data_IF_504429431072
#
_entry.id   IF_504429431072
#
_cell.length_a   1.000
_cell.length_b   1.000
_cell.length_c   1.000
_cell.angle_alpha   90.00
_cell.angle_beta   90.00
_cell.angle_gamma   90.00
#
_symmetry.space_group_name_H-M   'P 1'
#
loop_
_entity.id
_entity.type
_entity.pdbx_description
1 polymer ?
#
# COMPACT_ATOMS: atom_id res chain seq x y z
N UNK A 1 -2.43 -3.04 4.17
CA UNK A 1 -1.75 -2.39 3.07
C UNK A 1 -0.46 -2.46 3.12
N UNK A 2 0.40 -2.42 2.38
CA UNK A 2 2.00 -2.81 2.36
C UNK A 2 3.29 -1.52 1.97
N UNK A 3 3.62 -1.64 2.27
CA UNK A 3 4.93 -0.84 1.63
C UNK A 3 6.71 -0.87 2.05
N UNK A 4 7.10 -0.95 1.16
CA UNK A 4 8.88 -1.37 1.40
C UNK A 4 9.77 -0.87 2.87
N UNK A 5 10.05 -1.75 2.94
CA UNK A 5 10.97 -2.26 4.56
C UNK A 5 11.42 -0.45 4.66
N UNK A 6 12.33 -0.21 3.29
CA UNK A 6 13.32 1.07 3.83
C UNK A 6 11.99 2.87 3.84
N UNK A 7 11.05 2.06 3.24
CA UNK A 7 9.56 3.46 3.66
C UNK A 7 9.32 3.25 4.79
N UNK A 8 8.81 1.97 5.35
CA UNK A 8 8.48 2.35 6.83
C UNK A 8 9.65 2.63 7.86
N UNK A 9 10.63 1.92 7.70
CA UNK A 9 11.92 2.55 8.31
C UNK A 9 12.05 4.24 8.22
N UNK A 10 11.41 4.93 7.19
CA UNK A 10 11.33 6.30 6.89
C UNK A 10 10.19 6.56 7.48
N UNK A 11 9.67 5.97 8.38
CA UNK A 11 8.50 6.48 9.38
C UNK A 11 6.87 6.44 8.65
N UNK A 12 6.63 5.57 7.58
CA UNK A 12 5.54 5.29 7.09
C UNK A 12 5.11 3.92 7.30
N UNK A 13 4.30 3.94 8.87
CA UNK A 13 3.89 2.48 9.89
C UNK A 13 2.53 2.22 9.88
N UNK A 14 1.74 3.18 9.51
CA UNK A 14 -0.12 3.27 9.64
C UNK A 14 -0.02 3.83 8.58
N UNK A 15 -1.31 3.28 7.94
CA UNK A 15 -2.42 3.96 7.12
C UNK A 15 -2.33 5.84 6.84
N UNK A 16 -2.72 5.94 7.91
CA UNK A 16 -2.60 7.40 8.41
C UNK A 16 -1.02 8.00 8.46
N UNK A 17 -0.33 7.06 8.15
CA UNK A 17 1.18 8.01 7.93
C UNK A 17 1.58 8.41 6.40
N UNK A 18 0.63 7.78 5.48
CA UNK A 18 0.75 8.16 3.93
C UNK A 18 0.79 9.40 3.49
N UNK A 19 0.04 10.03 4.45
CA UNK A 19 -0.49 11.92 3.77
C UNK A 19 0.73 12.67 4.52
N UNK A 20 1.30 12.39 5.33
CA UNK A 20 2.89 12.70 5.59
C UNK A 20 4.02 12.97 4.33
N UNK A 21 3.50 11.86 3.58
CA UNK A 21 4.96 11.27 2.33
C UNK A 21 3.91 11.34 1.02
N UNK A 22 2.29 12.48 0.91
CA UNK A 22 1.69 12.06 -0.42
C UNK A 22 2.33 12.74 -1.46
N UNK A 23 3.71 13.33 -1.36
CA UNK A 23 4.04 14.24 -2.44
C UNK A 23 4.90 12.89 -3.25
N UNK A 24 5.75 11.80 -1.99
CA UNK A 24 6.56 10.65 -2.74
C UNK A 24 5.98 9.54 -3.06
N UNK A 25 4.50 9.10 -2.86
CA UNK A 25 3.66 8.54 -3.46
C UNK A 25 2.80 8.97 -4.58
N UNK A 26 2.90 10.47 -4.56
CA UNK A 26 2.33 10.61 -6.08
C UNK A 26 0.74 10.52 -5.69
N UNK A 27 0.14 10.45 -3.96
CA UNK A 27 -1.21 10.39 -3.85
C UNK A 27 -1.79 9.14 -4.99
N UNK A 28 -1.01 8.06 -4.90
CA UNK A 28 -1.25 6.69 -4.97
C UNK A 28 -1.22 5.43 -4.47
N UNK A 29 -2.39 4.34 -4.78
CA UNK A 29 -1.90 3.04 -3.83
C UNK A 29 -2.34 2.03 -4.66
N UNK A 30 -1.78 1.30 -5.05
CA UNK A 30 -1.65 -0.09 -6.17
C UNK A 30 -2.42 -1.13 -5.72
N UNK A 31 -3.25 -1.04 -6.47
CA UNK A 31 -3.84 -2.28 -6.39
C UNK A 31 -4.33 -3.75 -7.49
N UNK A 32 -5.09 -4.59 -7.31
CA UNK A 32 -5.23 -5.05 -8.43
C UNK A 32 -6.20 -5.32 -9.34
N UNK A 33 -7.09 -6.47 -9.66
CA UNK A 33 -7.70 -6.07 -10.99
C UNK A 33 -9.28 -4.98 -10.62
N UNK A 34 -9.87 -4.13 -11.55
CA UNK A 34 -10.66 -3.74 -11.35
C UNK A 34 -11.80 -4.45 -10.57
N UNK A 35 -12.25 -3.82 -9.32
CA UNK A 35 -13.38 -4.62 -8.64
C UNK A 35 -12.87 -5.52 -7.09
N UNK A 36 -11.23 -5.87 -6.85
CA UNK A 36 -11.14 -5.99 -5.82
C UNK A 36 -10.49 -5.65 -5.04
N UNK A 37 -10.54 -4.08 -5.67
CA UNK A 37 -9.37 -2.99 -4.43
C UNK A 37 -10.79 -2.28 -3.60
N UNK A 38 -12.07 -2.87 -2.89
CA UNK A 38 -12.94 -2.18 -1.96
C UNK A 38 -12.11 -1.84 -0.60
N UNK A 39 -11.29 -2.41 -0.20
CA UNK A 39 -10.94 -1.76 1.16
C UNK A 39 -9.95 -0.84 1.00
N UNK A 40 -9.00 -0.32 -0.08
CA UNK A 40 -8.11 0.26 -0.50
C UNK A 40 -9.24 1.76 -0.52
N UNK A 41 -10.28 1.55 -1.44
CA UNK A 41 -11.23 2.69 -1.37
C UNK A 41 -12.47 3.25 -0.02
N UNK A 42 -12.19 2.21 0.48
CA UNK A 42 -12.73 2.62 1.92
C UNK A 42 -11.61 3.32 2.31
N UNK A 43 -10.51 3.09 2.89
CA UNK A 43 -9.04 3.66 3.48
C UNK A 43 -8.76 4.80 2.86
N UNK A 44 -9.39 5.42 1.21
CA UNK A 44 -9.15 6.61 0.71
C UNK A 44 -10.18 7.62 1.14
N UNK A 45 -11.15 6.87 1.12
CA UNK A 45 -12.41 7.57 1.79
C UNK A 45 -12.76 8.00 3.40
N UNK A 46 -12.05 6.78 4.46
CA UNK A 46 -12.02 7.42 5.46
C UNK A 46 -11.45 8.35 6.09
N UNK A 47 -11.82 9.38 6.05
CA UNK A 47 -11.30 10.95 6.54
C UNK A 47 -10.47 10.62 7.83
N UNK A 48 -9.90 9.69 8.67
CA UNK A 48 -9.22 9.32 9.87
C UNK A 48 -7.90 9.05 9.42
N UNK A 49 -7.46 8.85 8.15
CA UNK A 49 -6.19 8.55 7.08
C UNK A 49 -6.14 10.21 6.11
N UNK A 50 -6.72 10.74 6.47
CA UNK A 50 -6.58 12.16 5.52
C UNK A 50 -5.76 11.80 4.14
N UNK A 51 -6.48 11.06 3.55
CA UNK A 51 -5.85 10.45 2.27
C UNK A 51 -7.00 11.25 0.60
N UNK A 52 -7.05 12.53 1.27
CA UNK A 52 -7.60 13.49 0.11
C UNK A 52 -7.33 13.36 -0.87
N UNK A 53 -7.78 13.15 -2.23
CA UNK A 53 -7.22 12.88 -3.63
C UNK A 53 -6.01 12.15 -3.94
N UNK A 54 -6.32 11.08 -3.42
CA UNK A 54 -5.89 10.28 -3.72
C UNK A 54 -6.79 9.17 -4.40
N UNK A 55 -5.60 8.03 -4.81
CA UNK A 55 -6.60 7.03 -5.65
C UNK A 55 -5.81 5.84 -6.17
N UNK A 56 -6.86 4.64 -6.22
CA UNK A 56 -6.25 3.34 -6.49
C UNK A 56 -5.88 3.46 -8.29
N UNK A 57 -4.60 3.02 -8.29
CA UNK A 57 -4.48 2.60 -9.53
C UNK A 57 -4.22 0.99 -10.06
N UNK A 58 -5.49 0.65 -10.43
CA UNK A 58 -6.24 -0.46 -10.83
C UNK A 58 -4.94 -0.75 -12.27
N UNK A 59 -4.77 -2.65 -11.79
CA UNK A 59 -4.09 -3.41 -12.75
C UNK A 59 -4.64 -4.73 -13.02
N UNK A 60 -3.37 -5.65 -12.69
CA UNK A 60 -3.99 -7.12 -11.96
C UNK A 60 -2.47 -7.21 -10.84
N UNK A 61 -2.59 -8.32 -10.25
CA UNK A 61 -1.66 -9.02 -9.35
C UNK A 61 -0.21 -9.13 -10.27
N UNK A 62 -0.25 -9.60 -11.01
CA UNK A 62 1.05 -9.40 -11.61
C UNK A 62 2.06 -8.12 -12.34
N UNK A 63 0.77 -6.81 -12.63
CA UNK A 63 1.32 -5.71 -12.87
C UNK A 63 1.16 -5.09 -11.49
N UNK A 64 0.75 -5.06 -10.82
CA UNK A 64 0.94 -4.29 -9.33
C UNK A 64 2.30 -4.99 -9.22
N UNK A 65 2.69 -6.42 -8.63
CA UNK A 65 3.94 -7.07 -8.31
C UNK A 65 5.37 -6.57 -8.88
N UNK A 66 4.64 -6.34 -10.67
CA UNK A 66 5.79 -5.77 -11.32
C UNK A 66 6.16 -4.32 -10.94
N UNK A 67 5.28 -3.25 -10.47
CA UNK A 67 5.69 -2.37 -10.43
C UNK A 67 6.10 -1.83 -9.01
N UNK A 68 5.83 -3.14 -8.17
CA UNK A 68 6.56 -3.12 -6.55
C UNK A 68 7.98 -3.41 -7.18
N UNK A 69 8.11 -4.13 -7.75
CA UNK A 69 9.58 -4.59 -7.98
C UNK A 69 10.40 -3.56 -8.63
N UNK A 70 9.86 -3.00 -9.64
CA UNK A 70 10.42 -1.93 -10.01
C UNK A 70 10.40 -0.35 -9.21
N UNK A 71 9.90 -0.19 -8.24
CA UNK A 71 9.78 0.86 -7.40
C UNK A 71 10.85 0.28 -6.21
N UNK A 72 10.83 -0.80 -5.94
CA UNK A 72 11.87 -1.12 -4.69
C UNK A 72 13.43 -0.90 -5.29
N UNK A 73 13.51 -1.30 -6.54
CA UNK A 73 14.77 -1.62 -7.64
C UNK A 73 15.59 -0.19 -7.20
N UNK A 74 14.21 1.24 -7.74
CA UNK A 74 14.57 2.40 -7.96
C UNK A 74 14.56 3.21 -6.33
N UNK A 75 14.00 2.29 -4.87
CA UNK A 75 14.02 3.33 -3.87
C UNK A 75 13.17 4.50 -4.00
N UNK A 76 12.36 3.95 -4.55
CA UNK A 76 10.41 4.76 -4.39
C UNK A 76 9.85 4.75 -4.05
N UNK A 77 8.96 5.38 -3.04
CA UNK A 77 7.83 5.51 -2.16
C UNK A 77 6.63 4.70 -2.91
N UNK A 78 6.39 3.48 -2.63
CA UNK A 78 4.93 2.88 -2.98
C UNK A 78 4.35 2.07 -1.96
N UNK A 79 2.95 2.20 -1.85
CA UNK A 79 2.34 1.40 -1.20
C UNK A 79 1.15 0.60 -1.85
N UNK A 80 0.79 -0.72 -1.72
CA UNK A 80 0.51 -1.57 -2.44
C UNK A 80 -0.43 -2.46 -1.37
N UNK A 81 -1.35 -3.63 -2.55
CA UNK A 81 -2.35 -3.99 -1.87
C UNK A 81 -1.26 -5.49 -1.37
N UNK A 82 -0.99 -5.19 -0.23
CA UNK A 82 -0.26 -6.59 0.67
C UNK A 82 -1.40 -7.56 0.98
N UNK A 83 -1.08 -9.20 1.32
CA UNK A 83 -1.99 -9.86 2.04
C UNK A 83 -1.07 -10.94 1.87
N UNK A 84 -1.29 -12.08 3.15
CA UNK A 84 -0.62 -13.39 3.33
C UNK A 84 -1.51 -14.40 3.59
N UNK A 85 -1.56 -15.66 3.32
CA UNK A 85 0.11 -16.15 2.38
C UNK A 85 0.25 -15.32 0.92
N UNK A 86 1.08 -14.83 0.71
CA UNK A 86 1.39 -14.92 -0.95
C UNK A 86 3.07 -14.97 -0.75
N UNK A 87 3.07 -15.38 -2.40
CA UNK A 87 4.79 -15.43 -2.63
C UNK A 87 5.34 -14.21 -2.58
N UNK A 88 4.88 -12.83 -2.72
CA UNK A 88 5.75 -11.65 -2.63
C UNK A 88 5.88 -11.26 -1.14
N UNK A 89 5.95 -11.67 -0.13
CA UNK A 89 5.90 -11.87 1.08
C UNK A 89 7.91 -12.80 1.25
N UNK A 90 8.20 -13.48 0.69
CA UNK A 90 10.16 -14.13 0.29
C UNK A 90 10.05 -13.04 -0.65
N UNK A 91 9.43 -12.56 -1.73
CA UNK A 91 10.20 -12.25 -2.91
C UNK A 91 10.50 -11.02 -2.65
N UNK A 92 9.80 -10.30 -1.76
CA UNK A 92 10.30 -8.80 -1.79
C UNK A 92 10.37 -8.53 -0.16
N UNK A 93 11.35 -7.32 0.24
CA UNK A 93 11.35 -6.80 1.58
C UNK A 93 10.21 -5.49 1.97
N UNK A 94 9.28 -6.09 3.02
CA UNK A 94 8.09 -5.03 3.05
C UNK A 94 7.62 -5.11 4.12
N UNK A 95 6.93 -4.41 5.04
CA UNK A 95 5.73 -4.27 6.08
C UNK A 95 4.67 -3.80 6.11
N UNK A 96 3.88 -4.77 6.99
CA UNK A 96 2.57 -4.32 6.55
C UNK A 96 2.23 -2.90 7.58
N UNK A 97 0.96 -2.48 6.64
CA UNK A 97 1.25 -0.91 7.78
C UNK A 97 -0.32 -1.08 8.65
N UNK A 98 -0.16 -0.87 10.12
CA UNK A 98 -1.21 -0.52 10.56
C UNK A 98 -2.08 0.16 10.55
N UNK A 99 -3.27 0.12 10.86
CA UNK A 99 -4.53 0.70 10.50
C UNK A 99 -4.92 0.05 9.53
N UNK A 100 -4.87 -1.02 8.85
CA UNK A 100 -5.09 -1.90 8.04
C UNK A 100 -6.24 -2.83 8.63
N UNK A 101 -5.98 -3.00 10.08
CA UNK A 101 -6.73 -3.97 10.52
C UNK A 101 -8.24 -3.99 10.79
N UNK A 102 -8.91 -2.78 10.81
CA UNK A 102 -9.96 -2.18 10.59
C UNK A 102 -10.97 -2.67 9.44
N UNK A 103 -9.86 -2.61 7.80
CA UNK A 103 -10.33 -3.06 6.59
C UNK A 103 -10.10 -4.79 6.85
N UNK A 104 -8.81 -5.57 7.75
CA UNK A 104 -8.43 -6.72 6.94
C UNK A 104 -8.52 -7.61 8.33
N UNK A 105 -8.90 -7.19 9.67
CA UNK A 105 -9.60 -8.16 10.53
C UNK A 105 -8.62 -8.32 11.93
N UNK A 106 -8.79 -8.36 12.91
CA UNK A 106 -7.67 -8.45 14.23
C UNK A 106 -6.46 -9.27 13.88
N UNK A 107 -4.92 -9.33 14.19
CA UNK A 107 -3.80 -9.75 13.75
C UNK A 107 -3.42 -9.80 12.48
N UNK A 108 -3.22 -8.51 12.10
CA UNK A 108 -1.83 -8.48 10.75
C UNK A 108 -1.52 -7.12 11.55
#
# INVERSE_FOLDING_TARGET
FAVPTYVWEAGVRDVSDLHKFADKFGKKMYGIEPGSNQLMMDAIADPAFGLDGWHVVESSEAGMLSEVGYEIKEKQFIVFQGWAPHPMNTMYDFKYLTGGDKFFGPNF
#
